data_IF_806326041755
#
_entry.id   IF_806326041755
#
_cell.length_a   1.000
_cell.length_b   1.000
_cell.length_c   1.000
_cell.angle_alpha   90.00
_cell.angle_beta   90.00
_cell.angle_gamma   90.00
#
_symmetry.space_group_name_H-M   'P 1'
#
loop_
_entity.id
_entity.type
_entity.pdbx_description
1 polymer ?
#
# COMPACT_ATOMS: atom_id res chain seq x y z
N UNK A 1 -1.18 7.94 23.27
CA UNK A 1 -0.33 9.20 23.14
C UNK A 1 0.63 8.20 21.62
N UNK A 2 0.17 8.84 20.38
CA UNK A 2 0.90 8.00 19.21
C UNK A 2 2.47 8.03 19.38
N UNK A 3 2.83 6.67 19.47
CA UNK A 3 4.50 6.54 20.12
C UNK A 3 5.33 6.52 19.01
N UNK A 4 4.88 6.91 18.26
CA UNK A 4 6.12 7.00 16.92
C UNK A 4 5.70 8.73 16.31
N UNK A 5 6.42 9.59 16.62
CA UNK A 5 6.36 11.04 15.98
C UNK A 5 7.90 10.35 14.13
N UNK A 6 8.06 8.86 14.49
CA UNK A 6 8.69 8.74 13.54
C UNK A 6 8.00 7.82 12.04
N UNK A 7 7.39 8.68 11.15
CA UNK A 7 6.92 8.49 9.95
C UNK A 7 7.95 7.45 9.20
N UNK A 8 8.97 6.63 9.70
CA UNK A 8 9.83 5.82 8.92
C UNK A 8 9.04 4.42 9.58
N UNK A 9 9.32 4.45 11.10
CA UNK A 9 8.94 3.27 12.14
C UNK A 9 7.80 2.99 11.63
N UNK A 10 6.75 3.96 11.36
CA UNK A 10 5.45 3.32 11.11
C UNK A 10 5.07 2.90 9.24
N UNK A 11 6.30 3.55 8.36
CA UNK A 11 6.19 2.80 7.31
C UNK A 11 6.57 1.66 7.18
N UNK A 12 7.53 1.31 8.35
CA UNK A 12 7.84 -0.34 8.31
C UNK A 12 6.85 -1.04 8.61
N UNK A 13 6.33 -1.22 9.96
CA UNK A 13 5.28 -1.53 10.52
C UNK A 13 3.97 -1.93 9.07
N UNK A 14 4.01 -0.65 8.52
CA UNK A 14 2.55 -0.25 7.53
C UNK A 14 2.86 -1.46 6.30
N UNK A 15 4.61 -1.97 6.12
CA UNK A 15 4.44 -2.97 4.80
C UNK A 15 3.93 -4.15 5.26
N UNK A 16 3.95 -5.00 6.56
CA UNK A 16 3.45 -5.84 7.30
C UNK A 16 2.32 -6.13 6.84
N UNK A 17 1.36 -4.56 7.69
CA UNK A 17 0.13 -4.63 7.47
C UNK A 17 -0.76 -4.39 6.06
N UNK A 18 -0.08 -3.97 5.33
CA UNK A 18 -0.67 -3.97 3.58
C UNK A 18 -0.47 -5.26 3.68
N UNK A 19 0.28 -6.39 3.58
CA UNK A 19 0.71 -7.63 3.26
C UNK A 19 -0.43 -8.43 3.71
N UNK A 20 -0.72 -8.36 5.04
CA UNK A 20 -2.05 -9.03 5.48
C UNK A 20 -3.45 -8.10 4.77
N UNK A 21 -3.83 -6.97 4.72
CA UNK A 21 -4.77 -6.07 4.02
C UNK A 21 -4.95 -6.64 2.57
N UNK A 22 -3.60 -7.27 1.73
CA UNK A 22 -3.85 -7.68 0.57
C UNK A 22 -4.08 -9.31 0.35
N UNK A 23 -3.93 -9.87 1.57
CA UNK A 23 -4.33 -11.25 1.45
C UNK A 23 -6.20 -11.30 1.92
N UNK A 24 -6.23 -10.38 2.93
CA UNK A 24 -7.61 -10.54 3.11
C UNK A 24 -8.89 -10.10 1.60
N UNK A 25 -7.83 -9.39 0.42
CA UNK A 25 -8.58 -7.84 -0.19
C UNK A 25 -8.96 -8.97 -1.26
N UNK A 26 -8.07 -10.25 -1.22
CA UNK A 26 -7.94 -11.55 -2.47
C UNK A 26 -8.78 -12.57 -2.27
N UNK A 27 -9.06 -12.90 -0.44
CA UNK A 27 -10.30 -13.61 -0.07
C UNK A 27 -11.41 -13.56 0.17
N UNK A 28 -11.73 -11.91 0.35
CA UNK A 28 -12.92 -11.11 0.83
C UNK A 28 -12.88 -9.60 -0.20
N UNK A 29 -14.66 -9.64 -0.40
CA UNK A 29 -14.12 -8.35 -0.97
C UNK A 29 -14.65 -7.21 -0.04
N UNK A 30 -13.51 -6.43 -0.02
CA UNK A 30 -12.91 -5.52 0.95
C UNK A 30 -14.21 -4.21 0.29
N UNK A 31 -14.21 -3.75 -0.41
CA UNK A 31 -15.09 -2.59 -1.00
C UNK A 31 -15.87 -3.33 -2.37
N UNK A 32 -17.24 -2.07 -2.69
CA UNK A 32 -17.73 -2.41 -3.72
C UNK A 32 -17.16 -1.98 -5.05
N UNK A 33 -16.27 -0.90 -4.56
CA UNK A 33 -15.54 -0.39 -5.82
C UNK A 33 -13.72 -1.29 -6.15
N UNK A 34 -13.63 -1.14 -7.07
CA UNK A 34 -11.92 -2.35 -7.21
C UNK A 34 -10.98 -1.27 -6.75
N UNK A 35 -10.62 -2.10 -5.92
CA UNK A 35 -9.26 -1.60 -4.95
C UNK A 35 -7.83 -2.22 -6.16
N UNK A 36 -7.10 -1.45 -6.38
CA UNK A 36 -5.52 -1.56 -7.08
C UNK A 36 -5.14 -1.96 -5.42
N UNK A 37 -4.06 -3.11 -6.13
CA UNK A 37 -3.02 -3.07 -5.32
C UNK A 37 -1.65 -2.42 -6.32
N UNK A 38 -0.77 -1.69 -5.47
CA UNK A 38 0.37 -1.26 -5.81
C UNK A 38 1.62 -2.16 -5.03
N UNK A 39 2.46 -1.93 -6.01
CA UNK A 39 3.70 -2.39 -5.78
C UNK A 39 5.13 -1.41 -5.51
N UNK A 40 6.14 -1.42 -4.64
CA UNK A 40 7.19 -0.67 -5.28
C UNK A 40 8.00 -1.59 -4.90
N UNK A 41 9.40 -1.72 -6.12
CA UNK A 41 10.20 -2.82 -6.63
C UNK A 41 11.28 -2.11 -5.46
N UNK A 42 11.45 -1.26 -5.22
CA UNK A 42 12.56 -0.27 -4.37
C UNK A 42 12.84 -0.84 -2.68
N UNK A 43 11.26 -0.93 -2.48
CA UNK A 43 11.61 -1.68 -0.44
C UNK A 43 10.77 -2.96 -1.27
N UNK A 44 10.28 -3.67 -2.17
CA UNK A 44 9.95 -4.85 -2.31
C UNK A 44 8.19 -5.00 -1.44
N UNK A 45 7.63 -4.10 -1.24
CA UNK A 45 6.65 -3.85 -0.64
C UNK A 45 5.07 -3.63 -1.30
N UNK A 46 3.73 -4.19 -1.12
CA UNK A 46 2.86 -4.00 -1.45
C UNK A 46 1.90 -3.07 -1.03
N UNK A 47 0.86 -2.39 -1.55
CA UNK A 47 -0.48 -1.53 -0.57
C UNK A 47 -1.50 -1.76 -1.35
N UNK A 48 -2.65 -1.26 -0.76
CA UNK A 48 -3.78 -1.07 -1.51
C UNK A 48 -3.80 0.27 -1.44
N UNK A 49 -4.83 0.39 -2.79
CA UNK A 49 -4.99 1.74 -3.32
C UNK A 49 -6.77 2.22 -3.80
N UNK A 50 -7.27 2.55 -3.35
CA UNK A 50 -9.36 2.92 -4.21
C UNK A 50 -8.91 3.99 -5.47
N UNK A 51 -7.76 4.01 -5.63
CA UNK A 51 -7.82 5.04 -6.81
C UNK A 51 -6.26 4.60 -7.69
N UNK A 52 -6.85 4.40 -8.91
CA UNK A 52 -5.71 4.02 -9.96
C UNK A 52 -3.94 5.02 -9.96
N UNK A 53 -4.57 6.58 -9.39
CA UNK A 53 -2.86 7.08 -9.03
C UNK A 53 -2.07 6.57 -8.24
N UNK A 54 -0.93 6.27 -8.79
CA UNK A 54 0.21 5.55 -7.75
C UNK A 54 0.50 6.53 -7.15
N UNK A 55 0.42 6.39 -5.58
CA UNK A 55 0.77 7.27 -4.21
C UNK A 55 1.51 6.71 -3.42
N UNK A 56 2.93 6.70 -3.73
CA UNK A 56 3.97 5.63 -3.03
C UNK A 56 4.03 6.64 -1.85
N UNK A 57 3.67 5.64 -0.71
CA UNK A 57 3.55 5.83 0.65
C UNK A 57 5.00 5.78 1.54
N UNK A 58 5.43 5.00 0.90
CA UNK A 58 6.72 4.50 1.60
C UNK A 58 8.23 5.54 1.16
N UNK A 59 8.21 6.34 -0.12
CA UNK A 59 9.05 7.36 0.05
C UNK A 59 8.61 8.73 -0.01
N UNK A 60 7.24 9.04 -0.05
CA UNK A 60 6.47 10.30 0.06
C UNK A 60 6.96 10.97 -1.17
N UNK A 61 6.96 12.02 -0.94
CA UNK A 61 7.34 13.34 -2.04
C UNK A 61 8.38 12.75 -2.65
N UNK A 62 9.48 12.37 -2.16
CA UNK A 62 10.88 11.72 -3.22
C UNK A 62 10.29 10.98 -4.51
N UNK A 63 9.14 10.03 -4.61
CA UNK A 63 9.00 9.47 -5.49
C UNK A 63 7.63 8.98 -5.25
N UNK A 64 6.50 9.53 -5.42
CA UNK A 64 5.49 9.74 -5.83
C UNK A 64 4.93 8.79 -6.40
N UNK A 65 5.66 8.52 -8.11
CA UNK A 65 5.00 7.96 -9.11
C UNK A 65 5.59 6.99 -9.06
N UNK A 66 6.44 6.34 -7.95
CA UNK A 66 7.25 5.62 -8.39
C UNK A 66 6.87 3.89 -7.55
N UNK A 67 6.42 3.16 -8.79
CA UNK A 67 5.68 1.79 -8.30
C UNK A 67 4.85 1.41 -9.43
N UNK A 68 4.01 0.11 -9.54
CA UNK A 68 3.11 -0.31 -10.33
C UNK A 68 2.16 -0.65 -9.93
N UNK A 69 1.04 -0.93 -10.84
CA UNK A 69 -0.20 -1.95 -10.14
C UNK A 69 0.30 -2.98 -10.75
N UNK A 70 0.29 -3.86 -9.23
CA UNK A 70 0.45 -5.09 -9.86
C UNK A 70 -1.22 -6.52 -9.73
N UNK A 71 -2.15 -5.87 -9.84
CA UNK A 71 -3.53 -6.33 -10.05
C UNK A 71 -4.65 -5.04 -9.05
N UNK A 72 -5.76 -5.66 -9.90
CA UNK A 72 -7.19 -4.99 -9.47
C UNK A 72 -7.76 -5.84 -9.01
N UNK A 73 -8.33 -5.65 -7.42
CA UNK A 73 -9.33 -6.66 -7.09
C UNK A 73 -10.77 -5.72 -6.84
N UNK A 74 -11.51 -7.20 -6.78
CA UNK A 74 -13.44 -6.67 -7.08
C UNK A 74 -14.25 -7.04 -5.91
#
# INVERSE_FOLDING_TARGET
>A
MSESKDIKHQREHFAAFSNNMIALAKVSKLSSQPIYQLYCPMKKSSWLSSEKTIKNLYYGKAMLTCGSILQTLN
#
